data_IF_596400281194
#
_entry.id   IF_596400281194
#
_cell.length_a   1.000
_cell.length_b   1.000
_cell.length_c   1.000
_cell.angle_alpha   90.00
_cell.angle_beta   90.00
_cell.angle_gamma   90.00
#
_symmetry.space_group_name_H-M   'P 1'
#
loop_
_entity.id
_entity.type
_entity.pdbx_description
1 polymer ?
#
# COMPACT_ATOMS: atom_id res chain seq x y z
N UNK A 1 4.75 -17.46 -33.52
CA UNK A 1 4.23 -17.33 -32.20
C UNK A 1 2.96 -18.21 -32.27
N UNK A 2 2.48 -18.62 -31.52
CA UNK A 2 1.60 -20.35 -31.43
C UNK A 2 0.11 -19.34 -31.27
N UNK A 3 -0.89 -19.69 -31.89
CA UNK A 3 -2.59 -18.93 -31.33
C UNK A 3 -2.51 -18.95 -30.07
N UNK A 4 -2.39 -19.62 -29.17
CA UNK A 4 -2.54 -20.16 -27.62
C UNK A 4 -1.43 -19.12 -26.82
N UNK A 5 -0.43 -18.54 -27.73
CA UNK A 5 0.36 -17.79 -26.93
C UNK A 5 0.00 -16.13 -27.53
N UNK A 6 -0.77 -15.96 -28.23
CA UNK A 6 -1.26 -14.65 -28.83
C UNK A 6 -2.73 -14.18 -27.89
N UNK A 7 -3.57 -15.67 -27.27
CA UNK A 7 -4.58 -15.57 -26.06
C UNK A 7 -3.71 -15.55 -24.75
N UNK A 8 -2.68 -16.16 -24.51
CA UNK A 8 -2.29 -15.79 -23.39
C UNK A 8 -2.20 -14.47 -23.21
N UNK A 9 -0.89 -14.18 -23.74
CA UNK A 9 -0.56 -12.76 -23.68
C UNK A 9 -1.95 -11.69 -23.77
N UNK A 10 -2.44 -11.78 -24.78
CA UNK A 10 -3.93 -10.93 -24.93
C UNK A 10 -4.41 -10.73 -23.78
N UNK A 11 -4.84 -11.90 -22.82
CA UNK A 11 -5.63 -12.39 -21.24
C UNK A 11 -4.26 -11.43 -20.44
N UNK A 12 -3.19 -11.28 -20.51
CA UNK A 12 -2.27 -10.96 -19.19
C UNK A 12 -2.43 -9.29 -19.49
N UNK A 13 -2.29 -9.15 -21.29
CA UNK A 13 -2.76 -7.66 -21.45
C UNK A 13 -3.60 -6.81 -20.87
N UNK A 14 -4.51 -7.66 -21.01
CA UNK A 14 -6.18 -7.28 -20.51
C UNK A 14 -6.43 -7.05 -19.45
N UNK A 15 -5.56 -8.07 -18.67
CA UNK A 15 -5.87 -8.16 -17.18
C UNK A 15 -4.78 -7.60 -16.43
N UNK A 16 -3.54 -6.45 -17.01
CA UNK A 16 -2.92 -5.41 -16.99
C UNK A 16 -3.58 -4.25 -17.39
N UNK A 17 -4.08 -3.98 -18.52
CA UNK A 17 -5.22 -2.90 -18.99
C UNK A 17 -6.85 -3.13 -17.83
N UNK A 18 -6.82 -3.58 -17.63
CA UNK A 18 -7.94 -3.41 -16.29
C UNK A 18 -7.68 -3.49 -14.98
N UNK A 19 -6.37 -3.75 -14.45
CA UNK A 19 -5.82 -3.45 -13.40
C UNK A 19 -5.43 -1.72 -13.31
N UNK A 20 -4.76 -1.09 -14.94
CA UNK A 20 -4.76 0.42 -14.78
C UNK A 20 -5.81 0.95 -14.95
N UNK A 21 -7.11 0.59 -15.72
CA UNK A 21 -8.46 1.10 -15.54
C UNK A 21 -8.77 1.17 -14.22
N UNK A 22 -8.44 0.85 -13.61
CA UNK A 22 -9.01 0.53 -12.20
C UNK A 22 -8.16 1.48 -11.27
N UNK A 23 -7.21 2.37 -11.86
CA UNK A 23 -6.96 3.76 -11.51
C UNK A 23 -7.26 4.32 -12.42
N UNK A 24 -7.54 4.77 -13.31
CA UNK A 24 -8.07 5.42 -14.49
C UNK A 24 -9.49 6.16 -14.23
N UNK A 25 -10.44 4.91 -13.18
CA UNK A 25 -11.08 5.47 -12.58
C UNK A 25 -11.12 6.22 -11.35
N UNK A 26 -11.40 7.34 -12.41
CA UNK A 26 -10.95 8.62 -11.08
C UNK A 26 -11.63 8.38 -9.55
N UNK A 27 -10.90 9.28 -8.42
CA UNK A 27 -11.32 9.36 -7.35
C UNK A 27 -12.87 11.21 -8.44
N UNK A 28 -13.96 10.35 -8.27
CA UNK A 28 -15.06 11.38 -8.35
C UNK A 28 -14.72 12.77 -7.46
N UNK A 29 -14.39 13.61 -8.11
CA UNK A 29 -14.16 14.93 -7.90
C UNK A 29 -15.63 15.50 -7.76
N UNK A 30 -16.61 15.23 -6.41
CA UNK A 30 -17.89 15.54 -5.82
C UNK A 30 -17.18 17.53 -5.26
N UNK A 31 -17.66 18.17 -6.67
CA UNK A 31 -17.77 19.80 -6.55
C UNK A 31 -18.47 19.66 -5.96
N UNK A 32 -18.06 19.68 -4.47
CA UNK A 32 -18.69 19.98 -3.33
C UNK A 32 -19.45 21.41 -3.26
N UNK A 33 -20.12 21.82 -4.15
CA UNK A 33 -20.55 22.95 -4.21
C UNK A 33 -21.62 23.39 -2.65
N UNK A 34 -20.53 23.73 -1.50
CA UNK A 34 -21.34 24.55 -0.53
C UNK A 34 -21.88 25.91 -0.60
N UNK A 35 -23.01 26.08 -1.25
CA UNK A 35 -23.35 26.98 -0.78
C UNK A 35 -22.90 27.87 0.97
N UNK A 36 -22.22 28.92 0.37
CA UNK A 36 -21.76 29.93 1.23
C UNK A 36 -22.99 31.17 1.11
N UNK A 37 -24.18 31.14 1.64
CA UNK A 37 -24.62 32.21 2.12
C UNK A 37 -24.48 32.36 4.05
N UNK A 38 -23.66 32.81 3.98
CA UNK A 38 -23.40 33.85 5.15
C UNK A 38 -22.40 34.87 4.81
N UNK A 39 -23.67 36.19 4.59
CA UNK A 39 -23.26 37.83 4.50
C UNK A 39 -22.14 38.49 5.03
N UNK A 40 -21.44 39.04 3.79
CA UNK A 40 -20.93 40.37 4.82
C UNK A 40 -19.31 40.31 5.19
N UNK A 41 -18.06 39.95 4.26
CA UNK A 41 -17.21 41.15 4.54
C UNK A 41 -16.04 41.27 3.71
N UNK A 42 -15.43 42.35 2.87
CA UNK A 42 -15.20 42.47 2.18
C UNK A 42 -13.65 42.97 2.39
N UNK A 43 -12.42 42.42 1.81
CA UNK A 43 -11.00 42.50 1.90
C UNK A 43 -10.25 42.81 2.95
N UNK A 44 -9.01 41.38 2.93
CA UNK A 44 -7.43 41.66 3.26
C UNK A 44 -6.79 40.65 2.60
N UNK A 45 -6.68 40.20 1.14
CA UNK A 45 -5.16 40.71 0.60
C UNK A 45 -4.10 39.74 0.98
N UNK A 46 -3.71 38.77 0.39
CA UNK A 46 -2.23 38.02 0.67
C UNK A 46 -1.73 37.57 2.05
N UNK A 47 -2.46 36.12 2.40
CA UNK A 47 -1.31 35.39 3.21
C UNK A 47 -1.02 33.96 2.27
N UNK A 48 0.15 34.52 1.78
CA UNK A 48 1.11 33.18 1.22
C UNK A 48 1.14 32.14 2.61
N UNK A 49 0.58 31.50 2.91
CA UNK A 49 0.29 30.56 4.16
C UNK A 49 -0.79 29.02 4.09
N UNK A 50 -1.14 29.36 2.87
CA UNK A 50 -2.27 28.19 2.34
C UNK A 50 -1.79 27.23 1.66
N UNK A 51 -0.58 27.76 0.59
CA UNK A 51 0.21 27.06 -0.44
C UNK A 51 0.85 25.59 0.48
N UNK A 52 1.53 26.59 0.72
CA UNK A 52 2.42 25.32 1.67
C UNK A 52 1.75 24.13 2.94
N UNK A 53 0.84 24.57 3.33
CA UNK A 53 0.01 23.38 4.04
C UNK A 53 -0.90 22.56 2.82
N UNK A 54 -1.01 23.04 1.99
CA UNK A 54 -1.88 22.18 0.60
C UNK A 54 -0.59 21.46 0.19
N UNK A 55 0.43 21.57 -0.43
CA UNK A 55 1.66 20.85 -0.98
C UNK A 55 2.33 19.66 0.08
N UNK A 56 1.70 20.04 1.60
CA UNK A 56 2.32 19.21 2.64
C UNK A 56 0.88 17.98 3.02
N UNK A 57 -0.22 18.38 2.76
CA UNK A 57 -1.53 17.68 2.67
C UNK A 57 -1.56 16.20 1.55
N UNK A 58 -1.55 17.02 0.38
CA UNK A 58 -1.03 16.46 -1.14
C UNK A 58 -0.66 15.47 -0.99
N UNK A 59 0.77 15.72 -0.78
CA UNK A 59 1.87 15.14 -0.48
C UNK A 59 2.30 13.84 0.83
N UNK A 60 1.24 14.43 1.76
CA UNK A 60 1.09 13.31 2.26
C UNK A 60 -0.21 12.12 2.05
N UNK A 61 -0.54 13.04 1.45
CA UNK A 61 -2.03 11.66 1.16
C UNK A 61 -1.55 10.80 -0.23
N UNK A 62 -0.33 11.24 -0.87
CA UNK A 62 -0.03 10.45 -2.13
C UNK A 62 1.03 9.22 -1.73
N UNK A 63 1.72 9.80 -0.77
CA UNK A 63 2.58 8.62 0.83
C UNK A 63 1.75 7.67 1.00
N UNK A 64 0.31 8.00 1.73
CA UNK A 64 -0.42 6.95 2.24
C UNK A 64 -1.02 6.37 1.33
N UNK A 65 -1.65 6.61 0.48
CA UNK A 65 -1.80 5.93 -0.75
C UNK A 65 -0.41 4.50 -1.44
N UNK A 66 0.45 5.34 -1.49
CA UNK A 66 1.90 4.64 -1.54
C UNK A 66 2.32 3.59 -0.95
N UNK A 67 1.52 3.83 0.37
CA UNK A 67 2.36 2.87 1.71
C UNK A 67 0.87 1.32 1.45
N UNK A 68 -0.35 2.11 1.21
CA UNK A 68 -1.06 0.98 0.86
C UNK A 68 -1.43 -0.21 -0.35
N UNK A 69 -0.54 0.34 -1.47
CA UNK A 69 -0.52 0.11 -2.44
C UNK A 69 0.87 -0.98 -2.46
N UNK A 70 2.38 -0.62 -1.32
CA UNK A 70 2.64 -1.66 -0.88
C UNK A 70 2.51 -2.40 -0.09
N UNK A 71 1.82 -2.17 0.63
CA UNK A 71 1.39 -3.47 1.67
C UNK A 71 0.66 -4.51 1.01
N UNK A 72 -0.23 -4.18 0.30
CA UNK A 72 -1.31 -4.89 -0.77
C UNK A 72 -0.24 -5.48 -1.46
N UNK A 73 0.33 -5.26 -2.42
CA UNK A 73 1.35 -6.01 -3.23
C UNK A 73 2.71 -6.59 -2.73
N UNK A 74 2.91 -6.40 -1.34
CA UNK A 74 3.72 -7.12 -0.48
C UNK A 74 2.95 -8.45 0.30
N UNK A 75 1.50 -8.43 0.80
CA UNK A 75 0.52 -9.26 1.38
C UNK A 75 0.25 -10.40 -0.45
N UNK A 76 0.32 -10.45 -1.49
CA UNK A 76 -0.10 -11.20 -2.34
C UNK A 76 0.88 -12.07 -2.36
N UNK A 77 1.89 -11.98 -1.48
CA UNK A 77 3.26 -12.98 -2.24
C UNK A 77 2.89 -15.10 -1.59
N UNK A 78 2.36 -14.95 -0.31
CA UNK A 78 1.95 -15.85 0.01
C UNK A 78 1.23 -16.49 -0.63
N UNK A 79 -0.47 -16.25 -0.77
CA UNK A 79 -1.19 -16.61 -1.81
C UNK A 79 -0.63 -17.35 -2.86
N UNK A 80 0.16 -16.03 -3.85
CA UNK A 80 0.45 -16.66 -5.15
C UNK A 80 1.76 -17.93 -4.77
N UNK A 81 2.18 -17.87 -3.54
CA UNK A 81 2.82 -18.92 -3.43
C UNK A 81 2.16 -20.11 -3.50
N UNK A 82 1.29 -20.26 -2.30
CA UNK A 82 0.70 -21.25 -2.41
C UNK A 82 -0.18 -22.10 -3.40
N UNK A 83 -1.04 -20.67 -4.52
CA UNK A 83 -1.23 -20.74 -5.85
C UNK A 83 -0.77 -21.36 -7.04
N UNK A 84 0.77 -21.35 -6.55
CA UNK A 84 1.85 -21.35 -7.58
C UNK A 84 1.84 -23.17 -7.81
N UNK A 85 1.63 -23.73 -7.10
CA UNK A 85 1.99 -25.26 -6.96
C UNK A 85 0.61 -25.96 -7.95
N UNK A 86 -0.56 -24.82 -7.94
CA UNK A 86 -1.62 -25.71 -9.00
C UNK A 86 -1.62 -25.26 -10.14
N UNK A 87 -0.69 -23.72 -10.24
CA UNK A 87 -0.17 -23.22 -11.35
C UNK A 87 0.44 -24.06 -12.56
N UNK A 88 1.65 -24.47 -11.82
CA UNK A 88 2.91 -25.34 -11.90
C UNK A 88 2.58 -26.68 -12.63
N UNK A 89 1.37 -27.39 -11.79
CA UNK A 89 0.76 -28.33 -12.48
C UNK A 89 -0.06 -28.46 -13.72
N UNK A 90 -0.38 -27.21 -13.82
CA UNK A 90 -1.80 -27.08 -14.96
C UNK A 90 -0.45 -26.31 -16.05
N UNK A 91 0.51 -25.72 -15.98
CA UNK A 91 1.50 -25.76 -17.03
C UNK A 91 2.71 -25.68 -16.84
N UNK A 92 2.97 -27.58 -16.93
CA UNK A 92 4.47 -27.58 -16.71
C UNK A 92 5.07 -27.21 -17.37
N UNK A 93 5.03 -26.83 -19.30
CA UNK A 93 5.87 -25.79 -19.62
C UNK A 93 6.56 -23.96 -19.27
N UNK A 94 5.56 -24.45 -18.19
CA UNK A 94 5.96 -22.69 -17.97
C UNK A 94 6.76 -22.42 -16.70
N UNK A 95 6.82 -23.80 -16.05
CA UNK A 95 7.31 -23.97 -14.11
C UNK A 95 8.37 -23.18 -14.21
N UNK A 96 9.96 -23.11 -15.24
CA UNK A 96 10.74 -22.62 -15.05
C UNK A 96 10.68 -20.96 -14.91
N UNK A 97 9.48 -20.48 -15.71
CA UNK A 97 8.89 -19.01 -15.72
C UNK A 97 8.70 -18.58 -14.31
N UNK A 98 7.53 -19.63 -14.00
CA UNK A 98 6.43 -19.75 -12.83
C UNK A 98 7.67 -19.34 -11.42
N UNK A 99 8.72 -20.16 -11.22
CA UNK A 99 9.59 -20.59 -10.24
C UNK A 99 10.33 -18.97 -10.24
N UNK A 100 10.69 -18.73 -11.32
CA UNK A 100 11.75 -17.11 -11.75
C UNK A 100 10.66 -16.25 -11.09
N UNK A 101 9.58 -16.18 -11.49
CA UNK A 101 8.80 -15.13 -11.19
C UNK A 101 8.70 -14.74 -9.75
N UNK A 102 8.19 -16.12 -8.98
CA UNK A 102 8.19 -15.90 -7.84
C UNK A 102 9.11 -15.69 -6.66
N UNK A 103 10.59 -16.36 -7.22
CA UNK A 103 12.06 -15.95 -6.61
C UNK A 103 11.84 -14.47 -6.97
N UNK A 104 11.96 -13.56 -8.01
CA UNK A 104 11.98 -12.47 -7.82
C UNK A 104 10.98 -11.69 -6.79
N UNK A 105 9.71 -11.67 -6.90
CA UNK A 105 8.71 -11.14 -6.07
C UNK A 105 9.37 -11.71 -4.93
N UNK A 106 9.41 -12.70 -3.94
CA UNK A 106 9.57 -13.15 -2.87
C UNK A 106 11.12 -12.15 -2.34
N UNK A 107 12.06 -11.79 -3.23
CA UNK A 107 12.86 -10.99 -2.88
C UNK A 107 12.59 -9.82 -3.02
N UNK A 108 11.86 -9.02 -3.91
CA UNK A 108 10.96 -7.89 -3.59
C UNK A 108 10.64 -7.74 -2.57
N UNK A 109 9.88 -8.45 -1.88
CA UNK A 109 8.59 -8.33 -0.82
C UNK A 109 9.90 -7.56 0.46
N UNK A 110 10.71 -8.00 0.67
CA UNK A 110 12.13 -7.55 1.78
C UNK A 110 11.78 -5.71 1.26
N UNK A 111 12.26 -5.22 0.40
CA UNK A 111 12.17 -3.84 -0.36
C UNK A 111 11.24 -3.35 -0.19
N UNK A 112 9.65 -3.54 -1.20
CA UNK A 112 8.86 -3.19 -0.82
C UNK A 112 8.01 -3.23 0.43
N UNK A 113 8.32 -4.24 1.53
CA UNK A 113 7.65 -4.04 2.96
C UNK A 113 8.97 -2.55 3.34
N UNK A 114 10.15 -3.08 3.26
CA UNK A 114 11.37 -1.41 3.86
C UNK A 114 10.58 -0.16 3.40
N UNK A 115 10.01 -0.29 2.54
CA UNK A 115 9.31 1.19 1.37
C UNK A 115 8.13 1.33 2.02
N UNK A 116 7.10 0.56 2.33
CA UNK A 116 6.34 0.66 2.80
C UNK A 116 6.23 1.24 4.17
N UNK A 117 7.16 0.36 5.01
CA UNK A 117 7.45 1.72 6.38
C UNK A 117 8.05 2.82 6.59
N UNK A 118 8.99 3.01 5.20
CA UNK A 118 9.73 4.54 4.79
C UNK A 118 8.67 5.32 4.40
N UNK A 119 7.60 5.21 3.64
CA UNK A 119 6.99 6.30 3.24
C UNK A 119 5.61 6.35 3.96
N UNK A 120 5.11 5.28 5.33
CA UNK A 120 4.46 5.37 5.89
C UNK A 120 4.91 6.19 7.12
N UNK A 121 5.96 6.56 7.41
CA UNK A 121 7.03 7.49 8.43
C UNK A 121 6.82 8.40 7.98
N UNK A 122 6.99 8.67 6.71
CA UNK A 122 7.18 10.29 6.01
C UNK A 122 5.68 10.79 6.12
N UNK A 123 4.60 9.79 5.64
CA UNK A 123 3.03 9.83 5.41
C UNK A 123 2.78 10.37 7.02
N UNK A 124 3.23 9.93 8.28
CA UNK A 124 2.81 10.35 9.27
C UNK A 124 3.43 11.62 9.80
N UNK A 125 4.72 11.79 9.65
CA UNK A 125 5.41 13.14 9.60
C UNK A 125 4.78 14.33 8.71
N UNK A 126 4.46 13.96 7.85
CA UNK A 126 4.32 15.24 6.76
C UNK A 126 2.63 15.83 7.46
N UNK A 127 1.75 14.61 7.78
CA UNK A 127 0.57 14.93 8.31
C UNK A 127 0.88 15.56 9.87
N UNK A 128 1.38 14.75 10.93
CA UNK A 128 1.68 15.73 11.91
C UNK A 128 2.32 16.69 11.90
N UNK A 129 2.86 17.55 11.16
CA UNK A 129 3.68 18.84 10.67
C UNK A 129 2.53 19.34 10.53
N UNK A 130 1.49 19.08 9.49
CA UNK A 130 0.77 19.95 8.75
C UNK A 130 -0.95 20.12 10.12
N UNK A 131 -1.24 19.15 10.25
CA UNK A 131 -2.26 19.06 11.11
C UNK A 131 -1.62 19.48 12.43
N UNK A 132 -0.72 19.57 12.96
CA UNK A 132 -0.25 20.18 14.45
C UNK A 132 -0.76 19.38 15.62
N UNK A 133 -2.05 18.61 14.94
CA UNK A 133 -2.81 17.58 16.40
C UNK A 133 -2.26 16.28 16.72
N UNK A 134 -2.59 15.50 17.75
CA UNK A 134 -2.12 14.33 17.90
C UNK A 134 -3.63 14.11 18.44
N UNK A 135 -4.91 13.39 17.41
CA UNK A 135 -5.92 12.77 17.93
C UNK A 135 -6.34 11.45 17.43
N UNK A 136 -7.29 10.87 17.20
CA UNK A 136 -7.50 9.39 17.62
C UNK A 136 -6.86 8.88 16.04
N UNK A 137 -6.85 9.63 14.82
CA UNK A 137 -7.01 9.20 13.46
C UNK A 137 -4.62 8.98 13.10
N UNK A 138 -4.36 10.00 13.78
CA UNK A 138 -2.57 10.13 14.27
C UNK A 138 -2.37 9.06 15.21
N UNK A 139 -2.69 8.58 16.08
CA UNK A 139 -2.91 7.44 17.02
C UNK A 139 -2.51 6.02 16.58
N UNK A 140 -4.22 6.30 15.67
CA UNK A 140 -4.17 4.52 15.29
C UNK A 140 -3.28 4.84 13.92
N UNK A 141 -3.01 5.61 13.05
CA UNK A 141 -1.75 5.23 11.77
C UNK A 141 -0.67 5.25 13.02
N UNK A 142 0.07 5.66 13.52
CA UNK A 142 1.16 5.25 14.67
C UNK A 142 1.22 4.06 15.17
N UNK A 143 -0.10 3.68 15.77
CA UNK A 143 0.17 1.94 16.14
C UNK A 143 0.04 1.30 15.07
N UNK A 144 -0.35 1.49 14.28
CA UNK A 144 -0.34 0.38 12.86
C UNK A 144 1.18 0.66 12.01
N UNK A 145 1.68 1.46 12.16
CA UNK A 145 3.59 1.84 11.52
C UNK A 145 4.07 0.94 12.62
N UNK A 146 3.74 0.97 13.81
CA UNK A 146 4.55 0.59 14.60
C UNK A 146 4.63 -1.35 15.24
N UNK A 147 3.53 -1.41 14.72
CA UNK A 147 2.94 -3.48 14.79
C UNK A 147 3.52 -3.57 13.30
N UNK A 148 3.64 -3.06 12.37
CA UNK A 148 4.25 -3.24 10.92
C UNK A 148 6.22 -3.48 11.11
N UNK A 149 6.69 -2.10 11.70
CA UNK A 149 8.03 -2.37 12.41
C UNK A 149 8.10 -3.48 13.00
N UNK A 150 7.75 -4.12 14.08
CA UNK A 150 7.92 -5.03 15.00
C UNK A 150 7.12 -6.48 13.85
N UNK A 151 6.73 -6.12 12.77
CA UNK A 151 6.57 -7.58 12.33
C UNK A 151 7.80 -7.41 11.35
N UNK A 152 8.38 -6.42 10.89
CA UNK A 152 10.04 -6.49 10.35
C UNK A 152 11.04 -7.23 10.72
N UNK A 153 10.81 -6.73 11.84
CA UNK A 153 11.76 -7.41 13.01
C UNK A 153 11.59 -8.96 12.86
N UNK A 154 10.43 -9.36 13.19
CA UNK A 154 10.46 -10.49 13.14
C UNK A 154 10.47 -11.40 12.01
N UNK A 155 10.28 -10.83 10.57
CA UNK A 155 10.61 -10.98 9.34
C UNK A 155 12.23 -11.39 8.73
N UNK A 156 12.75 -10.06 9.82
CA UNK A 156 14.26 -10.39 9.53
C UNK A 156 15.69 -11.93 10.66
N UNK A 157 14.24 -11.65 11.72
CA UNK A 157 14.86 -12.98 12.32
C UNK A 157 13.98 -14.30 11.36
N UNK A 158 13.38 -14.59 10.84
CA UNK A 158 13.12 -15.44 10.08
C UNK A 158 14.05 -15.45 8.68
N UNK A 159 14.43 -14.74 8.02
CA UNK A 159 15.31 -15.10 7.58
C UNK A 159 16.64 -15.85 7.87
N UNK A 160 17.06 -15.07 9.14
CA UNK A 160 18.26 -16.60 9.72
C UNK A 160 17.27 -17.66 9.80
N UNK A 161 16.48 -17.60 10.80
CA UNK A 161 16.02 -18.78 11.16
C UNK A 161 14.80 -19.22 10.11
N UNK A 162 14.74 -19.44 8.88
CA UNK A 162 13.80 -20.00 7.53
C UNK A 162 12.71 -21.06 8.04
N UNK A 163 13.69 -22.32 9.07
CA UNK A 163 12.53 -23.25 9.32
C UNK A 163 11.53 -22.80 10.50
N UNK A 164 11.56 -21.77 11.84
CA UNK A 164 10.96 -21.39 12.42
C UNK A 164 9.61 -21.07 12.74
N UNK A 165 8.75 -21.75 13.18
CA UNK A 165 7.38 -21.76 13.09
C UNK A 165 6.65 -20.49 13.53
N UNK A 166 7.43 -20.40 14.69
CA UNK A 166 7.44 -19.12 15.79
C UNK A 166 7.76 -17.56 15.15
N UNK A 167 8.31 -17.50 14.53
CA UNK A 167 8.94 -16.10 14.18
C UNK A 167 8.05 -16.13 12.68
N UNK A 168 7.45 -16.87 12.27
CA UNK A 168 6.59 -16.75 10.91
C UNK A 168 5.37 -16.21 11.59
N UNK A 169 4.78 -17.33 12.34
CA UNK A 169 3.42 -16.67 13.24
C UNK A 169 3.56 -15.66 13.40
N UNK A 170 4.43 -14.95 14.39
CA UNK A 170 4.84 -13.63 14.49
C UNK A 170 5.18 -12.39 13.59
N UNK A 171 5.67 -12.49 12.57
CA UNK A 171 5.44 -11.55 11.48
C UNK A 171 3.93 -11.52 10.95
N UNK A 172 3.09 -12.80 10.90
CA UNK A 172 1.49 -12.64 10.22
C UNK A 172 1.22 -12.02 11.10
N UNK A 173 0.85 -12.47 12.82
CA UNK A 173 -0.03 -11.85 13.62
C UNK A 173 -0.13 -10.62 13.83
N UNK A 174 1.51 -9.77 13.62
CA UNK A 174 1.83 -8.67 13.88
C UNK A 174 1.09 -7.61 12.87
N UNK A 175 1.59 -8.21 11.32
CA UNK A 175 0.90 -7.36 10.19
C UNK A 175 -0.44 -7.99 9.86
N UNK A 176 -1.07 -8.87 10.29
CA UNK A 176 -2.62 -8.89 10.14
C UNK A 176 -3.54 -7.86 11.27
N UNK A 177 -2.73 -7.81 12.40
CA UNK A 177 -2.93 -6.41 13.06
C UNK A 177 -2.96 -5.31 12.88
N UNK A 178 -1.86 -4.88 12.30
CA UNK A 178 -1.07 -3.33 11.86
C UNK A 178 -1.94 -3.56 10.60
N UNK A 179 -2.48 -4.48 9.34
CA UNK A 179 -3.17 -3.87 8.29
C UNK A 179 -5.04 -3.97 8.92
N UNK A 180 -5.14 -4.61 10.06
CA UNK A 180 -6.66 -4.62 10.56
C UNK A 180 -6.96 -2.68 11.07
N UNK A 181 -5.65 -2.22 11.62
CA UNK A 181 -5.89 -0.55 12.37
C UNK A 181 -5.83 0.15 11.36
N UNK A 182 -4.39 -0.21 10.16
CA UNK A 182 -4.35 0.89 9.54
C UNK A 182 -5.46 0.83 8.43
N UNK A 183 -6.70 -0.06 7.93
CA UNK A 183 -7.42 -0.25 7.43
C UNK A 183 -8.55 0.71 7.89
N UNK A 184 -8.78 0.92 9.17
CA UNK A 184 -9.51 1.81 9.75
C UNK A 184 -9.02 3.10 9.86
N UNK A 185 -7.59 3.12 10.06
CA UNK A 185 -7.44 4.43 10.07
C UNK A 185 -7.51 5.05 8.09
N UNK A 186 -7.34 4.43 7.32
CA UNK A 186 -7.52 5.28 6.10
C UNK A 186 -9.05 5.22 5.75
N UNK A 187 -10.04 4.46 6.83
CA UNK A 187 -11.40 4.43 6.45
C UNK A 187 -12.23 5.57 7.63
N UNK A 188 -11.59 6.46 8.32
CA UNK A 188 -11.86 7.08 9.15
C UNK A 188 -11.36 8.77 9.11
N UNK A 189 -9.73 8.57 8.63
CA UNK A 189 -9.51 10.25 8.28
C UNK A 189 -9.82 10.12 7.03
#
# INVERSE_FOLDING_TARGET
MNVKTKKIVGSILALLLLFILSFVAQPSFADDDHHKYRTGEYYNDYNDEHDENEALEEGGELLGWGTVIAIGGASVLMPLRRGSRSLIKKFPNAKSGIISTLRLVGKSHIWIGALAIILSIIHGVMMYINEREFGFDEISGTISVGLMAIAAVFGVLLMKNKGSKQYRSFHFAFLIVAVIIGAVHVLIS
#
